data_IF_417957872727
#
_entry.id   IF_417957872727
#
_cell.length_a   1.000
_cell.length_b   1.000
_cell.length_c   1.000
_cell.angle_alpha   90.00
_cell.angle_beta   90.00
_cell.angle_gamma   90.00
#
_symmetry.space_group_name_H-M   'P 1'
#
loop_
_entity.id
_entity.type
_entity.pdbx_description
1 polymer ?
#
# COMPACT_ATOMS: atom_id res chain seq x y z
N UNK A 1 -23.15 -14.24 -26.62
CA UNK A 1 -22.32 -13.48 -25.51
C UNK A 1 -20.91 -13.33 -26.39
N UNK A 2 -20.90 -11.79 -26.25
CA UNK A 2 -19.68 -11.18 -26.90
C UNK A 2 -18.37 -11.99 -25.21
N UNK A 3 -17.45 -12.50 -25.68
CA UNK A 3 -16.40 -12.45 -24.44
C UNK A 3 -16.30 -11.30 -23.93
N UNK A 4 -16.13 -11.73 -22.18
CA UNK A 4 -15.61 -10.66 -21.59
C UNK A 4 -14.32 -10.55 -21.49
N UNK A 5 -13.79 -9.40 -22.04
CA UNK A 5 -12.52 -8.93 -22.04
C UNK A 5 -11.53 -9.69 -20.55
N UNK A 6 -10.64 -10.32 -21.05
CA UNK A 6 -9.86 -11.20 -19.98
C UNK A 6 -9.11 -9.89 -18.96
N UNK A 7 -8.31 -10.30 -18.31
CA UNK A 7 -7.25 -9.00 -17.26
C UNK A 7 -7.04 -8.46 -19.01
N UNK A 8 -6.58 -7.42 -18.71
CA UNK A 8 -6.12 -6.23 -19.82
C UNK A 8 -5.32 -5.01 -19.14
N UNK A 9 -4.31 -4.79 -19.97
CA UNK A 9 -3.61 -3.37 -20.07
C UNK A 9 -3.37 -2.63 -21.01
N UNK A 10 -4.28 -1.19 -20.90
CA UNK A 10 -4.37 -0.44 -22.41
C UNK A 10 -2.87 0.03 -23.06
N UNK A 11 -2.61 0.02 -23.99
CA UNK A 11 -1.76 -0.35 -24.87
C UNK A 11 -0.84 -1.48 -24.96
N UNK A 12 -1.29 -2.57 -24.31
CA UNK A 12 -0.72 -3.45 -24.44
C UNK A 12 -1.64 -5.08 -25.41
N UNK A 13 -1.58 -5.78 -26.05
CA UNK A 13 -2.09 -7.02 -26.38
C UNK A 13 -2.33 -7.77 -25.27
N UNK A 14 -1.42 -8.33 -25.27
CA UNK A 14 -0.56 -9.17 -24.46
C UNK A 14 -0.31 -9.77 -22.96
N UNK A 15 -0.97 -8.54 -22.65
CA UNK A 15 -0.67 -8.75 -21.05
C UNK A 15 -1.41 -9.52 -20.30
N UNK A 16 -0.91 -9.84 -19.02
CA UNK A 16 -1.97 -11.01 -18.07
C UNK A 16 -1.45 -11.18 -16.72
N UNK A 17 -1.69 -10.87 -16.40
CA UNK A 17 -1.22 -10.69 -14.63
C UNK A 17 0.17 -11.87 -14.43
N UNK A 18 -0.45 -13.30 -14.87
CA UNK A 18 0.76 -13.86 -14.61
C UNK A 18 1.79 -14.24 -15.15
N UNK A 19 2.46 -12.97 -15.85
CA UNK A 19 3.56 -12.54 -16.16
C UNK A 19 4.47 -12.15 -15.14
N UNK A 20 3.44 -11.27 -13.87
CA UNK A 20 4.44 -10.67 -13.06
C UNK A 20 4.54 -12.04 -11.86
N UNK A 21 4.21 -13.16 -12.15
CA UNK A 21 4.30 -14.21 -11.43
C UNK A 21 5.48 -15.23 -11.60
N UNK A 22 5.98 -15.90 -10.66
CA UNK A 22 7.44 -17.06 -10.96
C UNK A 22 6.29 -18.06 -11.11
N UNK A 23 5.41 -18.23 -12.17
CA UNK A 23 4.86 -19.37 -12.22
C UNK A 23 5.37 -20.50 -13.73
N UNK A 24 6.23 -19.56 -14.25
CA UNK A 24 6.94 -20.02 -15.49
C UNK A 24 8.47 -19.27 -16.10
N UNK A 25 9.31 -20.20 -16.49
CA UNK A 25 10.05 -19.65 -16.69
C UNK A 25 10.74 -18.57 -17.44
N UNK A 26 9.42 -18.18 -18.26
CA UNK A 26 9.31 -16.78 -19.31
C UNK A 26 9.03 -15.86 -18.31
N UNK A 27 8.10 -16.14 -17.10
CA UNK A 27 7.78 -15.06 -15.88
C UNK A 27 8.35 -14.74 -15.25
N UNK A 28 9.78 -15.88 -15.04
CA UNK A 28 10.96 -15.57 -13.99
C UNK A 28 11.98 -14.61 -14.69
N UNK A 29 12.16 -15.02 -16.06
CA UNK A 29 12.91 -13.98 -16.95
C UNK A 29 12.44 -12.61 -16.83
N UNK A 30 11.18 -12.43 -17.41
CA UNK A 30 10.13 -11.20 -17.14
C UNK A 30 10.49 -10.22 -15.84
N UNK A 31 10.14 -11.24 -14.53
CA UNK A 31 10.21 -10.51 -13.01
C UNK A 31 11.80 -10.15 -13.34
N UNK A 32 13.48 -11.08 -13.37
CA UNK A 32 13.77 -10.71 -12.79
C UNK A 32 14.34 -9.36 -13.91
N UNK A 33 14.18 -8.94 -15.28
CA UNK A 33 13.94 -7.86 -15.90
C UNK A 33 13.83 -6.88 -14.93
N UNK A 34 12.67 -6.71 -14.78
CA UNK A 34 11.43 -5.66 -13.60
C UNK A 34 12.86 -5.46 -12.19
N UNK A 35 13.19 -6.58 -11.93
CA UNK A 35 14.21 -5.87 -10.81
C UNK A 35 15.48 -5.41 -11.30
N UNK A 36 16.00 -6.09 -12.67
CA UNK A 36 17.00 -5.37 -12.82
C UNK A 36 16.42 -3.69 -12.81
N UNK A 37 15.92 -3.35 -13.73
CA UNK A 37 15.41 -2.25 -14.07
C UNK A 37 14.79 -0.90 -12.68
N UNK A 38 14.59 -1.77 -11.60
CA UNK A 38 14.14 -1.18 -10.54
C UNK A 38 15.49 -0.90 -9.46
N UNK A 39 16.24 -2.08 -9.59
CA UNK A 39 17.22 -1.21 -9.06
C UNK A 39 18.23 -0.48 -9.63
N UNK A 40 18.38 -0.22 -11.14
CA UNK A 40 18.79 0.71 -11.64
C UNK A 40 17.85 2.14 -12.27
N UNK A 41 17.33 2.38 -10.70
CA UNK A 41 16.46 3.27 -11.20
C UNK A 41 15.96 3.90 -12.51
N UNK A 42 15.23 2.75 -13.20
CA UNK A 42 14.89 2.94 -14.47
C UNK A 42 13.44 2.25 -14.47
N UNK A 43 12.48 3.41 -13.66
CA UNK A 43 11.18 3.26 -13.50
C UNK A 43 10.38 3.19 -14.66
N UNK A 44 10.42 3.92 -15.59
CA UNK A 44 10.20 3.90 -17.01
C UNK A 44 10.11 2.51 -17.62
N UNK A 45 11.33 2.18 -17.68
CA UNK A 45 11.81 0.56 -18.37
C UNK A 45 11.33 -0.57 -17.48
N UNK A 46 10.77 0.08 -15.98
CA UNK A 46 10.22 -1.54 -15.03
C UNK A 46 8.69 -1.45 -15.18
N UNK A 47 8.20 -0.37 -15.38
CA UNK A 47 6.68 -0.43 -15.97
C UNK A 47 6.45 -1.21 -17.03
N UNK A 48 7.27 -0.51 -18.43
CA UNK A 48 6.80 -0.77 -19.68
C UNK A 48 7.09 -2.37 -19.62
N UNK A 49 8.39 -2.72 -18.83
CA UNK A 49 8.31 -4.02 -18.92
C UNK A 49 6.61 -5.45 -18.04
N UNK A 50 7.18 -4.57 -16.85
CA UNK A 50 6.02 -5.15 -16.16
C UNK A 50 4.69 -5.44 -16.54
N UNK A 51 4.31 -4.11 -17.47
CA UNK A 51 2.55 -4.40 -18.13
C UNK A 51 3.03 -4.63 -19.61
N UNK A 52 3.81 -4.60 -20.35
CA UNK A 52 4.09 -5.20 -21.56
C UNK A 52 3.96 -3.82 -22.40
N UNK A 53 4.11 -2.66 -22.53
CA UNK A 53 3.95 -1.62 -22.64
C UNK A 53 4.76 -1.24 -23.89
N UNK A 54 4.92 -0.51 -25.39
CA UNK A 54 5.67 -0.32 -26.17
C UNK A 54 6.62 0.76 -25.88
N UNK A 55 7.73 0.79 -26.67
CA UNK A 55 8.61 1.78 -26.17
C UNK A 55 8.70 3.01 -26.48
N UNK A 56 7.54 3.13 -27.70
CA UNK A 56 6.99 4.67 -27.37
C UNK A 56 5.50 4.97 -26.74
N UNK A 57 5.28 4.38 -25.83
CA UNK A 57 4.22 4.72 -25.30
C UNK A 57 3.86 5.94 -24.24
N UNK A 58 2.74 6.71 -24.64
CA UNK A 58 2.99 8.18 -24.21
C UNK A 58 1.51 8.17 -23.59
N UNK A 59 0.89 7.26 -22.63
CA UNK A 59 -0.49 7.35 -22.41
C UNK A 59 -0.24 8.19 -20.89
N UNK A 60 -1.42 8.69 -20.84
CA UNK A 60 -1.58 10.00 -19.81
C UNK A 60 -2.36 9.36 -18.65
N UNK A 61 -1.46 9.47 -17.53
CA UNK A 61 -2.54 8.60 -16.26
C UNK A 61 -2.87 9.99 -15.32
N UNK A 62 -4.01 9.75 -14.67
CA UNK A 62 -4.64 10.68 -14.10
C UNK A 62 -4.94 10.07 -12.55
N UNK A 63 -4.42 11.83 -11.43
CA UNK A 63 -5.10 11.24 -10.23
C UNK A 63 -5.06 12.77 -9.49
N UNK A 64 -4.34 12.73 -8.85
CA UNK A 64 -4.21 14.10 -8.54
C UNK A 64 -3.51 15.05 -9.52
N UNK A 65 -2.64 15.00 -10.23
CA UNK A 65 -2.07 15.39 -11.44
C UNK A 65 -2.19 14.46 -12.68
N UNK A 66 -1.72 14.83 -14.02
CA UNK A 66 -1.72 14.15 -15.48
C UNK A 66 -0.14 14.37 -15.80
N UNK A 67 0.22 12.72 -15.87
CA UNK A 67 1.87 12.88 -16.29
C UNK A 67 1.67 11.26 -17.46
N UNK A 68 3.12 11.39 -18.23
CA UNK A 68 2.90 10.60 -18.79
C UNK A 68 3.95 9.53 -18.08
N UNK A 69 4.68 8.32 -18.10
CA UNK A 69 6.14 7.80 -17.74
C UNK A 69 7.55 8.34 -17.89
N UNK A 70 7.56 9.52 -18.63
CA UNK A 70 8.37 10.21 -19.04
C UNK A 70 8.83 11.51 -17.97
N UNK A 71 7.78 11.94 -17.67
CA UNK A 71 7.69 12.98 -16.65
C UNK A 71 7.80 12.98 -15.46
N UNK A 72 7.14 10.86 -15.08
CA UNK A 72 7.50 10.62 -13.66
C UNK A 72 9.01 10.02 -13.45
N UNK A 73 9.58 9.96 -14.60
CA UNK A 73 10.88 9.42 -14.47
C UNK A 73 11.47 10.75 -14.54
N UNK A 74 11.67 11.66 -15.07
CA UNK A 74 11.66 13.28 -14.71
C UNK A 74 11.54 13.60 -13.49
N UNK A 75 11.01 13.52 -12.68
CA UNK A 75 10.50 13.93 -11.51
C UNK A 75 11.09 13.12 -10.08
N UNK A 76 11.66 11.96 -10.49
CA UNK A 76 12.11 10.80 -9.57
C UNK A 76 13.61 11.21 -9.72
N UNK A 77 14.09 11.26 -10.92
CA UNK A 77 15.75 12.14 -10.86
C UNK A 77 16.20 13.16 -10.57
N UNK A 78 14.54 14.01 -10.37
CA UNK A 78 15.15 15.66 -10.13
C UNK A 78 15.08 15.62 -8.36
N UNK A 79 14.50 14.45 -7.50
CA UNK A 79 15.38 14.37 -5.89
C UNK A 79 14.38 15.15 -5.48
N UNK A 80 15.24 15.88 -4.64
CA UNK A 80 14.68 16.62 -3.30
C UNK A 80 14.28 17.97 -4.44
N UNK A 81 14.70 17.89 -5.71
CA UNK A 81 14.44 19.54 -6.02
C UNK A 81 12.84 20.05 -5.89
N UNK A 82 12.64 21.50 -5.93
CA UNK A 82 11.20 21.55 -5.46
C UNK A 82 10.54 21.25 -4.43
N UNK A 83 11.27 20.32 -3.55
CA UNK A 83 10.51 19.89 -2.18
C UNK A 83 9.75 18.02 -2.89
N UNK A 84 9.96 17.90 -3.47
CA UNK A 84 9.60 16.68 -4.25
C UNK A 84 9.57 15.45 -3.44
N UNK A 85 10.53 15.39 -2.38
CA UNK A 85 10.99 14.30 -1.23
C UNK A 85 10.41 14.89 -0.05
N UNK A 86 9.93 16.28 0.24
CA UNK A 86 9.75 16.94 1.49
C UNK A 86 8.50 16.46 2.32
N UNK A 87 8.51 14.77 2.61
CA UNK A 87 7.71 14.44 3.50
C UNK A 87 7.36 14.24 4.71
N UNK A 88 8.63 15.15 5.34
CA UNK A 88 8.55 15.37 7.03
C UNK A 88 8.72 16.67 7.55
N UNK A 89 7.11 16.88 7.68
CA UNK A 89 7.29 18.74 8.10
C UNK A 89 6.73 19.10 9.08
N UNK A 90 7.14 20.38 9.73
CA UNK A 90 6.38 20.82 11.04
C UNK A 90 5.86 22.08 10.25
N UNK A 91 5.00 23.21 10.99
CA UNK A 91 4.49 23.91 11.27
C UNK A 91 5.97 25.08 11.68
N UNK A 92 5.83 26.20 10.96
CA UNK A 92 7.53 27.20 10.77
C UNK A 92 7.36 28.00 12.21
N UNK A 93 7.62 27.66 12.96
CA UNK A 93 7.82 28.46 13.93
C UNK A 93 8.15 30.15 13.42
N UNK A 94 6.73 31.21 13.91
CA UNK A 94 7.35 32.75 13.61
C UNK A 94 8.52 33.03 14.59
N UNK A 95 9.56 33.83 13.88
CA UNK A 95 10.43 34.31 15.14
C UNK A 95 9.71 35.69 15.22
N UNK A 96 9.10 35.88 15.97
CA UNK A 96 8.60 37.20 16.53
C UNK A 96 9.59 38.14 16.19
N UNK A 97 10.20 39.02 15.62
CA UNK A 97 11.06 39.89 15.32
C UNK A 97 10.34 41.04 15.90
N UNK A 98 9.70 41.52 17.25
CA UNK A 98 9.41 42.72 17.34
C UNK A 98 9.47 42.64 18.89
N UNK A 99 10.52 42.99 19.67
CA UNK A 99 10.93 43.36 21.01
C UNK A 99 11.99 44.03 20.84
N UNK A 100 11.73 45.61 20.96
CA UNK A 100 13.16 46.05 20.53
C UNK A 100 14.06 46.55 21.79
N UNK A 101 13.56 46.09 23.46
CA UNK A 101 13.74 46.66 24.51
C UNK A 101 14.88 45.55 25.07
N UNK A 102 15.34 44.59 24.97
CA UNK A 102 15.71 43.50 25.76
C UNK A 102 17.09 43.55 25.76
N UNK A 103 17.81 44.55 26.13
CA UNK A 103 19.40 44.65 26.18
C UNK A 103 20.11 43.70 27.49
N UNK A 104 19.31 42.73 27.81
CA UNK A 104 19.75 41.77 28.95
C UNK A 104 21.11 40.61 28.54
N UNK A 105 21.13 40.45 27.29
CA UNK A 105 21.87 38.86 26.70
C UNK A 105 23.30 39.21 25.99
N UNK A 106 23.97 40.13 26.41
CA UNK A 106 25.66 39.73 25.69
C UNK A 106 26.57 38.92 26.61
N UNK A 107 25.76 38.14 27.44
CA UNK A 107 27.02 36.93 27.96
C UNK A 107 25.98 35.64 27.92
N UNK A 108 25.97 35.19 27.27
CA UNK A 108 25.87 33.60 26.60
C UNK A 108 26.29 33.15 25.24
N UNK A 109 27.47 33.72 24.84
CA UNK A 109 28.06 33.47 23.05
C UNK A 109 29.17 32.98 23.55
N UNK A 110 29.08 31.89 24.31
CA UNK A 110 30.36 30.94 24.00
C UNK A 110 30.12 29.65 24.73
N UNK A 111 29.62 28.54 23.78
CA UNK A 111 29.79 27.15 24.00
C UNK A 111 27.89 26.91 23.23
N UNK A 112 27.75 26.89 22.22
CA UNK A 112 26.84 26.01 21.32
C UNK A 112 27.16 26.32 20.02
N UNK A 113 27.89 26.07 19.58
CA UNK A 113 28.61 25.50 18.23
C UNK A 113 28.92 24.39 18.15
N UNK A 114 27.68 24.19 17.16
CA UNK A 114 27.78 22.27 16.26
C UNK A 114 25.92 22.23 16.41
N UNK A 115 25.43 22.06 14.94
CA UNK A 115 24.28 22.24 14.56
C UNK A 115 23.25 23.44 14.38
N UNK A 116 23.63 24.74 14.26
CA UNK A 116 22.93 25.06 13.47
C UNK A 116 22.09 24.59 12.17
N UNK A 117 21.08 24.19 12.32
CA UNK A 117 20.37 23.62 10.59
C UNK A 117 19.79 24.69 9.83
N UNK A 118 20.26 25.40 9.24
CA UNK A 118 19.88 26.05 8.68
C UNK A 118 17.93 25.38 8.41
N UNK A 119 17.17 26.42 8.51
CA UNK A 119 15.88 26.13 8.36
C UNK A 119 15.25 26.31 7.17
N UNK A 120 14.92 25.15 6.41
CA UNK A 120 14.46 24.69 5.38
C UNK A 120 13.04 24.92 4.92
N UNK A 121 12.68 25.66 4.46
CA UNK A 121 11.50 26.47 4.28
C UNK A 121 10.89 25.12 3.21
N UNK A 122 9.37 24.77 3.46
CA UNK A 122 8.66 23.70 2.54
C UNK A 122 8.64 24.63 0.80
N UNK A 123 9.08 24.70 -0.66
CA UNK A 123 9.08 25.56 -1.32
C UNK A 123 7.88 25.79 -1.91
N UNK A 124 6.77 24.68 -1.78
CA UNK A 124 5.29 24.94 -1.99
C UNK A 124 4.32 25.40 -0.58
N UNK A 125 4.78 25.14 0.17
CA UNK A 125 4.10 25.82 1.79
C UNK A 125 4.70 26.34 2.63
N UNK A 126 5.34 27.72 2.47
CA UNK A 126 5.69 28.47 2.99
C UNK A 126 5.79 28.54 4.53
N UNK A 127 4.63 28.00 5.10
CA UNK A 127 4.07 27.75 6.44
C UNK A 127 4.75 26.12 7.28
N UNK A 128 5.70 25.78 6.45
CA UNK A 128 5.82 24.47 6.71
C UNK A 128 7.59 24.49 6.58
N UNK A 129 8.04 24.02 7.55
CA UNK A 129 9.62 23.39 7.59
C UNK A 129 10.20 22.41 7.13
N UNK A 130 10.58 21.48 6.82
CA UNK A 130 10.96 20.10 6.52
C UNK A 130 12.06 20.16 7.38
N UNK A 131 12.19 18.90 8.13
CA UNK A 131 12.58 18.33 9.67
C UNK A 131 13.62 17.02 9.07
N UNK A 132 13.80 16.66 7.76
CA UNK A 132 14.45 15.93 7.51
C UNK A 132 14.70 14.99 6.33
N UNK A 133 15.45 14.12 6.29
CA UNK A 133 15.35 13.21 5.53
C UNK A 133 15.50 11.59 6.17
N UNK A 134 14.88 10.54 5.66
CA UNK A 134 15.09 9.52 6.56
C UNK A 134 16.21 8.41 5.72
N UNK A 135 17.55 7.95 6.31
CA UNK A 135 18.77 7.08 5.74
C UNK A 135 17.94 6.22 5.27
N UNK A 136 19.04 5.73 4.21
CA UNK A 136 18.54 4.15 3.51
C UNK A 136 17.96 3.22 4.03
N UNK A 137 18.73 3.09 5.15
CA UNK A 137 18.62 1.96 6.11
C UNK A 137 17.45 1.72 7.10
N UNK A 138 16.84 3.63 7.35
CA UNK A 138 15.61 3.36 8.21
C UNK A 138 14.54 2.95 6.97
N UNK A 139 14.30 3.80 5.96
CA UNK A 139 13.49 3.00 4.77
C UNK A 139 13.27 1.59 4.68
N UNK A 140 14.67 0.88 4.69
CA UNK A 140 14.33 -0.75 4.21
C UNK A 140 13.98 -0.98 5.72
N UNK A 141 14.28 -0.59 7.00
CA UNK A 141 13.85 -0.98 7.84
C UNK A 141 11.93 -0.66 8.16
N UNK A 142 11.76 -0.13 7.44
CA UNK A 142 10.16 0.38 7.40
C UNK A 142 9.48 -0.62 6.40
N UNK A 143 9.66 -1.06 5.16
CA UNK A 143 9.69 -1.42 3.91
C UNK A 143 9.78 -3.16 4.58
N UNK A 144 10.77 -3.41 5.80
CA UNK A 144 10.91 -4.77 6.01
C UNK A 144 9.40 -5.00 7.12
N UNK A 145 8.68 -4.18 7.73
CA UNK A 145 7.07 -4.47 8.48
C UNK A 145 6.47 -5.14 7.53
N UNK A 146 6.79 -5.01 6.30
CA UNK A 146 5.34 -5.35 5.18
C UNK A 146 5.78 -6.90 4.56
N UNK A 147 7.26 -7.04 5.04
CA UNK A 147 7.59 -8.24 4.96
C UNK A 147 6.99 -9.73 4.83
N UNK A 148 6.32 -10.36 4.09
CA UNK A 148 4.89 -11.55 4.81
C UNK A 148 5.61 -12.66 5.31
N UNK A 149 7.52 -12.83 5.32
CA UNK A 149 7.76 -13.86 6.18
C UNK A 149 8.24 -13.61 7.69
N UNK A 150 7.73 -11.90 7.94
CA UNK A 150 8.09 -11.92 9.00
C UNK A 150 7.02 -11.18 10.11
N UNK A 151 7.11 -11.24 10.98
CA UNK A 151 5.17 -10.69 11.87
C UNK A 151 5.62 -9.18 11.86
N UNK A 152 4.74 -8.20 11.32
CA UNK A 152 4.76 -7.01 11.16
C UNK A 152 4.41 -6.57 12.45
N UNK A 153 4.25 -6.99 13.33
CA UNK A 153 4.01 -6.46 15.09
C UNK A 153 5.29 -6.71 15.88
N UNK A 154 6.45 -7.70 15.01
CA UNK A 154 7.35 -7.73 15.81
C UNK A 154 8.45 -6.81 15.09
N UNK A 155 8.46 -6.93 13.53
CA UNK A 155 8.91 -5.48 12.91
C UNK A 155 8.90 -4.53 13.01
N UNK A 156 7.38 -3.79 13.70
CA UNK A 156 7.34 -2.29 13.84
C UNK A 156 8.05 -2.35 15.70
N UNK A 157 7.48 -3.56 16.02
CA UNK A 157 8.23 -3.24 17.30
C UNK A 157 9.74 -2.94 17.27
N UNK A 158 10.84 -3.51 15.82
CA UNK A 158 11.93 -3.81 16.05
C UNK A 158 12.32 -2.59 15.23
N UNK A 159 11.63 -1.48 14.60
CA UNK A 159 11.46 -0.21 14.22
C UNK A 159 11.39 0.79 14.90
N UNK A 160 11.04 0.53 16.31
CA UNK A 160 11.12 1.30 17.56
C UNK A 160 12.21 1.06 18.06
N UNK A 161 12.56 -0.35 18.80
CA UNK A 161 13.78 -0.34 19.50
C UNK A 161 14.99 -0.32 19.04
N UNK A 162 15.14 -0.10 17.60
CA UNK A 162 16.79 0.20 17.54
C UNK A 162 16.29 1.96 16.86
N UNK A 163 15.89 2.34 16.66
CA UNK A 163 15.12 4.19 16.55
C UNK A 163 16.46 5.04 17.95
N UNK A 164 17.19 5.88 16.72
CA UNK A 164 18.29 7.07 17.38
C UNK A 164 16.79 7.97 18.07
N UNK A 165 16.72 8.23 19.83
CA UNK A 165 16.06 8.80 19.89
C UNK A 165 15.84 10.09 19.60
N UNK A 166 14.80 10.55 18.94
CA UNK A 166 14.61 11.79 18.48
C UNK A 166 14.60 11.74 16.73
N UNK A 167 15.02 10.54 16.31
CA UNK A 167 14.78 10.39 14.68
C UNK A 167 13.73 10.57 14.23
N UNK A 168 13.71 10.69 13.13
CA UNK A 168 12.28 10.80 11.82
C UNK A 168 12.31 9.11 12.36
N UNK A 169 12.56 7.84 12.17
CA UNK A 169 12.48 6.66 12.12
C UNK A 169 12.10 6.18 13.87
N UNK A 170 12.53 7.14 14.87
CA UNK A 170 11.76 7.05 16.22
C UNK A 170 10.02 7.46 16.12
N UNK A 171 9.80 8.39 15.62
CA UNK A 171 8.55 9.43 15.31
C UNK A 171 7.58 8.37 14.45
N UNK A 172 8.11 8.30 13.16
CA UNK A 172 7.51 7.03 12.67
C UNK A 172 7.29 5.32 13.32
N UNK A 173 8.05 4.80 14.03
CA UNK A 173 7.56 3.80 14.82
C UNK A 173 6.81 4.21 16.03
N UNK A 174 6.68 5.10 16.74
CA UNK A 174 6.16 5.39 17.70
C UNK A 174 4.26 5.91 17.36
N UNK A 175 4.44 6.66 15.73
CA UNK A 175 2.94 6.82 15.48
C UNK A 175 2.41 5.76 15.03
N UNK A 176 3.07 4.68 13.79
CA UNK A 176 3.03 3.60 13.70
C UNK A 176 1.96 2.32 14.92
N UNK A 177 2.69 2.36 15.97
CA UNK A 177 2.51 1.65 17.43
C UNK A 177 1.50 2.07 17.94
N UNK A 178 1.37 3.16 17.70
CA UNK A 178 0.21 4.11 18.42
C UNK A 178 -1.69 3.77 17.79
N UNK A 179 -1.35 3.32 16.39
CA UNK A 179 -2.44 3.34 15.33
C UNK A 179 -2.72 2.02 15.83
N UNK A 180 -2.01 0.76 15.82
CA UNK A 180 -1.87 -0.36 15.59
C UNK A 180 -3.16 -0.76 16.42
N UNK A 181 -3.66 -1.61 16.12
CA UNK A 181 -4.66 -2.70 16.94
C UNK A 181 -5.10 -4.03 16.10
N UNK A 182 -5.03 -4.78 17.02
CA UNK A 182 -6.15 -6.07 16.09
C UNK A 182 -6.16 -7.07 17.95
N UNK A 183 -7.19 -7.45 17.65
CA UNK A 183 -8.24 -8.55 18.45
C UNK A 183 -7.61 -9.77 18.86
N UNK A 184 -7.16 -10.16 19.87
CA UNK A 184 -6.77 -11.07 20.27
C UNK A 184 -7.51 -12.56 19.79
N UNK A 185 -8.76 -12.04 19.53
CA UNK A 185 -9.37 -13.22 18.33
C UNK A 185 -8.94 -13.64 16.74
N UNK A 186 -7.63 -12.78 16.44
CA UNK A 186 -7.32 -12.81 14.83
C UNK A 186 -6.27 -13.11 15.21
N UNK A 187 -5.67 -14.41 14.87
CA UNK A 187 -4.16 -14.87 14.68
C UNK A 187 -3.49 -14.38 12.86
N UNK A 188 -2.70 -13.76 12.61
CA UNK A 188 -2.40 -13.99 11.76
C UNK A 188 -1.03 -14.79 11.18
N UNK A 189 -0.92 -15.85 10.26
CA UNK A 189 0.00 -16.76 9.89
C UNK A 189 0.82 -15.93 9.53
N UNK A 190 2.51 -16.63 9.80
CA UNK A 190 3.69 -15.95 8.69
C UNK A 190 4.12 -17.30 7.60
N UNK A 191 4.22 -16.71 6.72
CA UNK A 191 4.71 -17.42 5.71
C UNK A 191 5.60 -18.22 5.57
N UNK A 192 5.57 -19.32 5.63
CA UNK A 192 6.41 -20.25 5.56
C UNK A 192 7.35 -20.73 4.42
N UNK A 193 8.82 -20.52 4.91
CA UNK A 193 9.59 -20.26 3.95
C UNK A 193 10.30 -22.11 3.65
N UNK A 194 9.76 -22.35 2.96
CA UNK A 194 10.55 -23.75 1.89
C UNK A 194 11.95 -24.21 1.58
N UNK A 195 12.95 -24.47 2.91
CA UNK A 195 14.27 -24.13 2.71
C UNK A 195 14.54 -25.17 1.79
N UNK A 196 14.59 -25.28 0.25
CA UNK A 196 15.32 -26.39 -0.71
C UNK A 196 16.58 -26.60 -0.14
N UNK A 197 16.67 -27.94 0.15
CA UNK A 197 18.32 -28.59 0.79
C UNK A 197 19.24 -28.41 -0.55
N UNK A 198 20.05 -27.56 -0.50
CA UNK A 198 21.19 -27.40 -1.38
C UNK A 198 21.85 -28.96 -1.26
N UNK A 199 21.87 -29.46 -2.37
CA UNK A 199 23.15 -31.03 -2.76
C UNK A 199 24.18 -29.99 -2.83
N UNK A 200 24.72 -30.42 -2.01
CA UNK A 200 26.37 -30.26 -2.06
C UNK A 200 27.14 -30.57 -3.79
N UNK A 201 28.13 -29.31 -4.45
CA UNK A 201 29.02 -29.91 -5.36
C UNK A 201 29.99 -28.77 -4.94
N UNK A 202 31.19 -29.63 -4.28
CA UNK A 202 32.71 -28.76 -4.14
C UNK A 202 32.65 -28.60 -5.77
N UNK A 203 33.15 -27.24 -5.80
CA UNK A 203 34.89 -26.98 -6.28
C UNK A 203 35.18 -25.77 -5.64
N UNK A 204 36.37 -25.78 -5.71
CA UNK A 204 37.30 -24.65 -4.86
C UNK A 204 37.77 -23.41 -5.33
N UNK A 205 38.42 -21.98 -4.64
CA UNK A 205 38.90 -21.37 -5.10
C UNK A 205 39.23 -20.29 -6.08
N UNK A 206 39.06 -19.04 -5.91
CA UNK A 206 40.01 -17.80 -5.57
C UNK A 206 39.29 -16.68 -5.24
N UNK A 207 40.19 -15.33 -4.30
CA UNK A 207 40.12 -14.41 -3.71
C UNK A 207 39.57 -13.07 -4.57
N UNK A 208 39.04 -12.57 -3.50
CA UNK A 208 39.09 -11.00 -3.59
C UNK A 208 39.36 -9.82 -4.64
N UNK A 209 38.17 -9.36 -4.35
CA UNK A 209 38.60 -7.55 -4.25
C UNK A 209 37.16 -6.64 -4.22
N UNK A 210 37.43 -5.46 -2.81
CA UNK A 210 36.39 -5.21 -2.58
C UNK A 210 36.03 -4.14 -3.18
N UNK A 211 34.89 -3.53 -3.07
CA UNK A 211 34.11 -2.26 -3.81
C UNK A 211 32.64 -2.07 -3.00
N UNK A 212 32.01 -1.21 -1.97
CA UNK A 212 31.07 -0.89 -1.41
C UNK A 212 29.80 -0.84 -2.23
N UNK A 213 29.44 -2.19 -2.04
CA UNK A 213 27.52 -2.47 -3.00
C UNK A 213 26.64 -2.45 -1.72
N UNK A 214 25.57 -1.20 -1.83
CA UNK A 214 24.15 -1.24 -1.32
C UNK A 214 23.92 -2.60 -1.20
N UNK A 215 23.61 -2.85 -0.11
CA UNK A 215 22.80 -4.09 0.83
C UNK A 215 21.59 -3.85 0.29
N UNK A 216 20.88 -4.89 -0.86
CA UNK A 216 19.50 -4.68 -1.57
C UNK A 216 18.95 -6.07 0.04
N UNK A 217 17.32 -5.98 -0.19
CA UNK A 217 16.85 -7.21 0.65
C UNK A 217 17.08 -8.18 -0.47
N UNK A 218 17.20 -9.26 0.21
CA UNK A 218 17.60 -10.86 0.12
C UNK A 218 17.97 -11.41 -1.76
N UNK A 219 18.52 -11.56 -2.09
CA UNK A 219 19.32 -12.43 -3.40
C UNK A 219 18.64 -13.67 -3.43
N UNK A 220 17.86 -14.18 -2.76
CA UNK A 220 17.35 -15.12 -2.78
C UNK A 220 16.06 -15.82 -3.63
N UNK A 221 16.42 -16.57 -4.69
CA UNK A 221 15.29 -17.08 -5.45
C UNK A 221 13.89 -17.16 -4.19
N UNK A 222 12.63 -16.78 -4.87
CA UNK A 222 11.66 -16.40 -4.22
C UNK A 222 10.92 -18.14 -3.99
N UNK A 223 11.20 -18.88 -2.77
CA UNK A 223 10.52 -20.06 -2.50
C UNK A 223 9.70 -20.35 -3.04
N UNK A 224 9.40 -21.34 -3.95
CA UNK A 224 8.18 -21.68 -4.32
C UNK A 224 7.29 -21.65 -3.59
N UNK A 225 6.09 -20.85 -3.51
CA UNK A 225 4.36 -21.29 -2.62
C UNK A 225 4.24 -20.14 -1.67
N UNK A 226 5.07 -19.26 -1.98
CA UNK A 226 4.35 -17.50 -0.95
C UNK A 226 3.62 -16.74 -1.83
N UNK A 227 2.91 -16.34 -0.94
CA UNK A 227 1.98 -15.00 -1.55
C UNK A 227 3.28 -13.86 -2.56
N UNK A 228 3.27 -14.21 -3.84
CA UNK A 228 3.76 -13.12 -4.19
C UNK A 228 2.97 -11.74 -4.60
N UNK A 229 3.81 -10.08 -4.67
CA UNK A 229 2.66 -9.25 -4.61
C UNK A 229 3.56 -8.31 -5.25
N UNK A 230 3.22 -7.99 -6.94
CA UNK A 230 4.34 -6.92 -7.41
C UNK A 230 3.88 -5.57 -7.11
N UNK A 231 2.71 -5.26 -6.60
CA UNK A 231 2.74 -3.97 -6.40
C UNK A 231 3.28 -3.57 -4.62
N UNK A 232 3.62 -4.58 -4.16
CA UNK A 232 4.78 -4.30 -2.98
C UNK A 232 6.18 -4.39 -3.28
N UNK A 233 6.71 -4.79 -4.56
CA UNK A 233 7.87 -4.64 -4.97
C UNK A 233 8.24 -3.07 -5.39
N UNK A 234 7.35 -2.75 -6.31
CA UNK A 234 7.12 -1.35 -6.91
C UNK A 234 6.57 -0.18 -5.40
N UNK A 235 6.31 -0.58 -5.14
CA UNK A 235 5.87 0.08 -3.71
C UNK A 235 7.46 0.46 -2.88
N UNK A 236 8.37 -0.42 -2.64
CA UNK A 236 9.58 -0.62 -1.42
C UNK A 236 10.17 0.09 -3.03
N UNK A 237 10.18 -0.04 -3.83
CA UNK A 237 11.20 0.95 -4.85
C UNK A 237 10.85 2.38 -4.54
N UNK A 238 9.43 2.47 -4.66
CA UNK A 238 9.12 4.18 -4.50
C UNK A 238 9.48 4.15 -3.30
N UNK A 239 9.22 3.68 -1.85
CA UNK A 239 9.76 4.32 -0.77
C UNK A 239 11.66 4.75 -0.64
N UNK A 240 12.22 4.07 -1.43
CA UNK A 240 13.84 3.96 -1.71
C UNK A 240 13.89 5.77 -2.39
N UNK A 241 13.41 5.07 -3.84
CA UNK A 241 13.30 6.12 -4.75
C UNK A 241 12.73 7.69 -4.32
N UNK A 242 11.84 7.93 -3.72
CA UNK A 242 11.41 8.90 -2.80
C UNK A 242 11.62 9.35 -1.20
N UNK A 243 12.83 8.72 -1.01
CA UNK A 243 13.36 8.92 0.21
C UNK A 243 11.99 8.57 1.14
N UNK A 244 11.48 7.94 1.84
CA UNK A 244 10.24 7.70 2.09
C UNK A 244 10.15 6.74 3.22
N UNK A 245 10.55 6.66 4.57
CA UNK A 245 10.34 5.80 5.56
C UNK A 245 9.11 5.54 6.30
N UNK A 246 7.91 6.03 5.81
CA UNK A 246 6.62 5.44 6.52
C UNK A 246 5.94 7.04 7.09
N UNK A 247 4.49 7.02 7.76
CA UNK A 247 3.97 8.32 8.28
C UNK A 247 4.51 8.29 9.66
N UNK A 248 4.42 9.53 9.98
CA UNK A 248 4.36 9.88 11.63
C UNK A 248 3.08 11.09 11.65
N UNK A 249 3.14 11.83 12.99
CA UNK A 249 2.09 12.63 13.63
C UNK A 249 2.20 13.76 12.41
N UNK A 250 2.84 14.40 11.79
CA UNK A 250 2.69 15.39 11.09
C UNK A 250 2.25 14.94 9.42
N UNK A 251 2.04 13.92 8.94
CA UNK A 251 1.73 13.56 7.42
C UNK A 251 0.43 14.16 7.05
N UNK A 252 -0.43 14.43 8.16
CA UNK A 252 -1.29 14.97 7.74
C UNK A 252 -1.41 16.23 6.96
N UNK A 253 0.04 17.01 7.53
CA UNK A 253 -0.31 17.99 6.63
C UNK A 253 0.48 18.25 5.60
N UNK A 254 0.89 17.27 5.01
CA UNK A 254 1.82 16.99 3.18
C UNK A 254 0.49 16.66 2.80
N UNK A 255 0.45 17.97 2.26
CA UNK A 255 -1.34 17.92 0.56
C UNK A 255 -1.02 17.59 -0.56
N UNK A 256 0.73 17.60 -0.73
CA UNK A 256 0.99 16.87 -1.52
C UNK A 256 1.59 15.72 -2.23
N UNK A 257 1.79 14.97 -3.61
CA UNK A 257 1.41 13.73 -3.59
C UNK A 257 3.05 13.67 -4.70
N UNK A 258 3.64 12.64 -4.74
CA UNK A 258 4.55 12.55 -6.20
C UNK A 258 4.19 11.89 -6.93
N UNK A 259 4.20 12.61 -8.25
CA UNK A 259 4.22 12.29 -9.35
C UNK A 259 3.80 11.01 -10.25
N UNK A 260 4.37 10.10 -9.26
CA UNK A 260 4.65 8.56 -9.02
C UNK A 260 3.47 7.81 -9.27
N UNK A 261 2.59 8.85 -8.12
CA UNK A 261 1.14 8.26 -7.70
C UNK A 261 0.53 7.56 -8.82
N UNK A 262 -0.30 8.18 -9.67
CA UNK A 262 -0.77 8.10 -10.96
C UNK A 262 -0.84 7.15 -11.45
N UNK A 263 0.60 6.79 -12.06
CA UNK A 263 1.19 5.29 -12.31
C UNK A 263 0.53 4.34 -11.51
N UNK A 264 0.99 4.32 -10.53
CA UNK A 264 0.67 3.74 -9.56
C UNK A 264 -0.91 2.89 -9.58
N UNK A 265 -2.17 4.13 -9.16
CA UNK A 265 -2.55 3.97 -8.87
C UNK A 265 -3.83 3.01 -10.34
N UNK A 266 -3.12 3.38 -11.67
CA UNK A 266 -3.65 2.75 -12.52
C UNK A 266 -3.36 1.40 -13.48
N UNK A 267 -2.31 0.82 -12.16
CA UNK A 267 -1.60 0.07 -12.37
C UNK A 267 -1.92 -1.43 -11.42
N UNK A 268 -1.76 -0.88 -10.17
CA UNK A 268 -2.07 -1.77 -9.00
C UNK A 268 -2.90 -1.35 -8.41
N UNK A 269 -3.72 -0.05 -8.18
CA UNK A 269 -5.07 0.49 -7.67
C UNK A 269 -4.51 1.21 -6.65
N UNK A 270 -5.43 1.59 -5.83
CA UNK A 270 -5.00 3.40 -4.67
C UNK A 270 -4.13 2.40 -3.86
N UNK A 271 -3.93 1.50 -2.96
CA UNK A 271 -3.21 1.63 -1.90
C UNK A 271 -2.71 -0.05 -1.81
N UNK A 272 -1.75 -0.38 -1.33
CA UNK A 272 -0.71 -1.93 -1.99
C UNK A 272 -1.57 -2.87 -0.39
N UNK A 273 -1.95 -4.11 -1.18
CA UNK A 273 -2.68 -4.93 -0.06
C UNK A 273 -1.35 -5.47 0.70
N UNK A 274 -0.77 -5.74 1.89
CA UNK A 274 -0.05 -6.10 2.97
C UNK A 274 -0.49 -7.62 2.94
N UNK A 275 0.52 -8.28 3.21
CA UNK A 275 -0.18 -9.98 3.53
C UNK A 275 -0.90 -10.32 5.09
N UNK A 276 -0.10 -9.15 5.92
CA UNK A 276 -1.07 -9.17 7.28
C UNK A 276 -2.28 -8.59 6.89
N UNK A 277 -2.75 -7.74 6.07
CA UNK A 277 -3.87 -7.13 6.06
C UNK A 277 -4.60 -8.45 5.59
N UNK A 278 -4.75 -8.97 4.14
CA UNK A 278 -5.30 -9.93 3.46
C UNK A 278 -5.62 -11.36 4.48
N UNK A 279 -4.76 -11.30 5.19
CA UNK A 279 -4.87 -12.75 6.30
C UNK A 279 -5.53 -12.20 7.26
N UNK A 280 -5.92 -11.15 7.61
CA UNK A 280 -7.47 -10.26 8.54
C UNK A 280 -8.36 -10.84 7.61
N UNK A 281 -8.35 -10.35 6.75
CA UNK A 281 -9.80 -10.20 5.69
C UNK A 281 -9.89 -11.92 5.40
N UNK A 282 -9.51 -12.75 5.33
CA UNK A 282 -9.60 -13.99 5.33
C UNK A 282 -10.11 -14.78 6.53
N UNK A 283 -9.40 -14.22 7.38
CA UNK A 283 -9.99 -15.08 8.61
C UNK A 283 -11.37 -14.30 9.16
N UNK A 284 -11.59 -12.99 8.77
CA UNK A 284 -12.72 -12.80 9.19
C UNK A 284 -14.16 -12.93 7.73
N UNK A 285 -13.70 -13.60 7.05
CA UNK A 285 -14.30 -14.18 6.05
C UNK A 285 -14.93 -15.40 6.28
N UNK A 286 -13.71 -16.60 7.19
CA UNK A 286 -13.95 -17.94 7.43
C UNK A 286 -15.13 -18.16 7.87
N UNK A 287 -15.80 -19.19 7.24
CA UNK A 287 -16.85 -20.02 7.93
C UNK A 287 -18.37 -18.97 7.18
N UNK A 288 -17.95 -17.95 6.44
CA UNK A 288 -18.88 -17.18 5.42
C UNK A 288 -19.68 -17.70 4.77
N UNK A 289 -20.82 -18.08 3.94
CA UNK A 289 -21.29 -18.44 3.12
C UNK A 289 -21.15 -17.63 1.81
N UNK A 290 -21.50 -16.21 1.99
CA UNK A 290 -21.10 -15.30 1.04
C UNK A 290 -19.70 -15.02 0.94
N UNK A 291 -18.65 -15.19 1.42
CA UNK A 291 -17.30 -14.92 1.23
C UNK A 291 -17.37 -13.37 1.42
N UNK A 292 -16.66 -12.24 0.39
CA UNK A 292 -15.96 -11.24 0.74
C UNK A 292 -16.76 -10.86 -0.76
N UNK A 293 -17.16 -9.45 -0.40
CA UNK A 293 -17.64 -8.71 -1.21
C UNK A 293 -16.93 -7.18 -1.53
N UNK A 294 -15.75 -7.00 -2.24
CA UNK A 294 -14.99 -5.71 -2.68
C UNK A 294 -15.78 -4.84 -3.35
N UNK A 295 -16.21 -3.74 -2.57
CA UNK A 295 -17.55 -2.59 -3.13
C UNK A 295 -16.77 -1.77 -3.62
N UNK A 296 -17.13 -1.18 -4.92
CA UNK A 296 -15.97 -0.11 -5.56
C UNK A 296 -14.21 -0.76 -5.62
N UNK A 297 -14.50 -1.84 -6.66
CA UNK A 297 -12.91 -2.57 -6.08
C UNK A 297 -12.33 -2.01 -7.53
N UNK A 298 -12.61 -1.15 -8.31
CA UNK A 298 -11.54 -0.47 -9.10
C UNK A 298 -11.18 -1.45 -10.09
N UNK A 299 -10.01 -1.35 -10.11
CA UNK A 299 -9.04 -2.58 -11.00
C UNK A 299 -8.77 -4.05 -10.98
N UNK A 300 -9.72 -4.43 -9.58
CA UNK A 300 -9.59 -5.68 -8.95
C UNK A 300 -8.22 -6.37 -8.54
N UNK A 301 -7.21 -5.24 -8.14
CA UNK A 301 -5.68 -6.04 -7.85
C UNK A 301 -6.49 -6.50 -6.29
N UNK A 302 -6.96 -6.19 -5.36
CA UNK A 302 -7.56 -6.68 -3.96
C UNK A 302 -8.02 -7.57 -4.42
N UNK A 303 -9.03 -7.87 -5.35
CA UNK A 303 -9.65 -8.69 -5.32
C UNK A 303 -8.76 -9.99 -5.62
N UNK A 304 -8.10 -10.06 -6.98
CA UNK A 304 -7.00 -11.11 -7.31
C UNK A 304 -5.86 -11.18 -6.24
N UNK A 305 -4.93 -10.88 -5.43
CA UNK A 305 -4.74 -11.47 -4.46
C UNK A 305 -5.62 -12.01 -3.56
N UNK A 306 -6.61 -11.27 -3.06
CA UNK A 306 -7.12 -11.96 -1.70
C UNK A 306 -7.30 -13.95 -2.49
N UNK A 307 -8.11 -13.78 -3.94
CA UNK A 307 -8.33 -14.98 -4.43
C UNK A 307 -7.15 -15.95 -4.23
N UNK A 308 -5.69 -15.34 -4.90
CA UNK A 308 -4.42 -15.74 -4.74
C UNK A 308 -4.17 -16.55 -3.58
N UNK A 309 -4.58 -15.61 -2.34
CA UNK A 309 -4.26 -16.20 -0.98
C UNK A 309 -4.85 -17.23 -0.96
N UNK A 310 -6.49 -17.32 -1.13
CA UNK A 310 -7.19 -18.16 -0.80
C UNK A 310 -7.12 -19.48 -1.46
N UNK A 311 -6.65 -19.71 -2.64
CA UNK A 311 -6.25 -21.01 -3.20
C UNK A 311 -4.97 -21.60 -3.22
N UNK A 312 -3.79 -20.98 -2.20
CA UNK A 312 -2.52 -21.18 -2.09
C UNK A 312 -3.00 -22.14 -0.45
N UNK A 313 -3.87 -21.65 0.14
CA UNK A 313 -4.04 -22.03 1.74
C UNK A 313 -4.86 -23.48 1.38
N UNK A 314 -5.03 -23.99 0.15
CA UNK A 314 -5.78 -25.51 0.65
C UNK A 314 -7.77 -25.40 0.47
N UNK A 315 -8.00 -24.74 1.19
CA UNK A 315 -9.66 -24.73 1.51
C UNK A 315 -10.40 -24.79 0.29
N UNK A 316 -10.10 -24.98 -0.60
CA UNK A 316 -10.74 -25.73 -1.89
C UNK A 316 -10.24 -27.26 -1.57
N UNK A 317 -11.49 -27.70 -0.96
CA UNK A 317 -11.50 -29.28 -0.60
C UNK A 317 -11.00 -29.63 -1.77
N UNK A 318 -10.42 -30.76 -2.12
CA UNK A 318 -10.08 -31.92 -2.57
C UNK A 318 -8.52 -31.77 -3.91
N UNK A 319 -7.69 -32.73 -3.30
CA UNK A 319 -6.66 -33.50 -4.06
C UNK A 319 -5.94 -32.95 -4.58
N UNK A 320 -4.46 -33.03 -4.14
CA UNK A 320 -3.48 -32.93 -5.12
C UNK A 320 -3.17 -33.56 -6.04
N UNK A 321 -2.88 -33.09 -7.49
CA UNK A 321 -2.96 -33.65 -8.50
C UNK A 321 -2.38 -32.19 -9.53
N UNK A 322 -0.61 -32.25 -10.19
CA UNK A 322 0.15 -31.42 -10.78
C UNK A 322 -0.90 -31.73 -12.00
N UNK A 323 -1.68 -31.19 -12.64
CA UNK A 323 -2.36 -30.24 -13.87
C UNK A 323 -3.00 -29.03 -13.96
N UNK A 324 -2.42 -28.07 -14.60
CA UNK A 324 -2.94 -26.54 -14.72
C UNK A 324 -4.23 -26.66 -15.13
N UNK A 325 -5.20 -26.67 -14.58
CA UNK A 325 -6.87 -26.80 -15.19
C UNK A 325 -7.01 -25.35 -14.80
N UNK A 326 -7.70 -24.95 -15.43
CA UNK A 326 -8.31 -23.36 -15.09
C UNK A 326 -9.80 -23.44 -13.90
N UNK A 327 -9.86 -22.16 -13.39
CA UNK A 327 -10.34 -22.22 -11.96
C UNK A 327 -12.35 -22.57 -12.44
N UNK A 328 -12.75 -23.67 -12.65
CA UNK A 328 -14.00 -23.66 -12.88
C UNK A 328 -14.47 -23.79 -11.47
N UNK A 329 -15.09 -22.25 -11.50
CA UNK A 329 -16.59 -22.25 -10.49
C UNK A 329 -16.95 -23.26 -9.54
N UNK A 330 -16.36 -23.61 -9.24
CA UNK A 330 -16.96 -24.37 -7.57
C UNK A 330 -16.75 -24.17 -6.07
N UNK A 331 -15.31 -23.82 -6.26
CA UNK A 331 -14.23 -23.79 -4.85
C UNK A 331 -13.67 -22.38 -4.29
N UNK A 332 -13.78 -21.83 -5.65
CA UNK A 332 -13.23 -20.13 -4.78
C UNK A 332 -14.24 -19.62 -4.22
N UNK A 333 -13.55 -19.63 -2.76
CA UNK A 333 -13.81 -18.89 -1.82
C UNK A 333 -14.68 -17.33 -2.44
N UNK A 334 -15.88 -16.73 -2.18
CA UNK A 334 -16.36 -15.94 -3.16
C UNK A 334 -15.70 -14.85 -2.71
N UNK A 335 -15.16 -14.00 -3.13
CA UNK A 335 -14.25 -12.46 -3.53
C UNK A 335 -15.07 -12.02 -4.55
N UNK A 336 -16.23 -11.47 -4.69
CA UNK A 336 -16.73 -10.92 -5.88
C UNK A 336 -16.63 -9.48 -5.72
N UNK A 337 -15.80 -9.03 -7.10
CA UNK A 337 -15.51 -7.88 -7.46
C UNK A 337 -16.65 -6.73 -7.47
N UNK A 338 -17.28 -5.35 -6.89
CA UNK A 338 -18.37 -4.49 -7.51
C UNK A 338 -17.79 -3.37 -7.84
N UNK A 339 -17.83 -2.96 -9.06
CA UNK A 339 -17.64 -1.38 -9.24
C UNK A 339 -19.01 -0.72 -10.27
N UNK A 340 -18.64 0.66 -10.12
CA UNK A 340 -19.90 0.97 -11.38
C UNK A 340 -19.12 1.41 -12.27
N UNK A 341 -17.37 1.19 -12.55
CA UNK A 341 -16.88 1.77 -13.60
C UNK A 341 -16.80 3.04 -13.77
N UNK A 342 -17.08 3.66 -13.33
CA UNK A 342 -16.98 5.51 -12.92
C UNK A 342 -15.26 6.00 -13.18
N UNK A 343 -14.45 5.26 -12.76
CA UNK A 343 -13.15 5.40 -12.89
C UNK A 343 -12.72 4.65 -14.02
N UNK A 344 -11.57 5.34 -14.60
CA UNK A 344 -11.18 4.69 -15.87
C UNK A 344 -9.71 4.15 -15.62
N UNK A 345 -9.60 2.58 -15.20
CA UNK A 345 -8.06 2.38 -14.71
C UNK A 345 -7.25 1.81 -16.27
N UNK A 346 -5.76 2.34 -16.84
CA UNK A 346 -5.08 1.61 -16.97
C UNK A 346 -5.01 -0.19 -17.15
N UNK A 347 -4.46 -0.80 -16.31
CA UNK A 347 -4.73 -2.10 -16.44
C UNK A 347 -6.66 -2.50 -15.29
N UNK A 348 -6.45 -3.61 -16.10
CA UNK A 348 -7.84 -4.55 -15.09
C UNK A 348 -7.10 -5.81 -14.55
N UNK A 349 -7.30 -6.27 -13.70
CA UNK A 349 -6.39 -7.37 -13.32
C UNK A 349 -7.47 -8.84 -12.92
N UNK A 350 -8.92 -8.36 -13.09
CA UNK A 350 -9.73 -9.61 -13.41
C UNK A 350 -10.67 -9.14 -14.36
N UNK A 351 -11.48 -10.58 -14.88
CA UNK A 351 -12.32 -10.07 -15.90
C UNK A 351 -13.60 -10.24 -15.58
N UNK A 352 -14.26 -10.66 -14.30
CA UNK A 352 -15.39 -10.76 -13.52
C UNK A 352 -16.09 -10.05 -12.88
N UNK A 353 -15.20 -8.58 -12.92
CA UNK A 353 -16.03 -7.48 -11.61
C UNK A 353 -17.32 -7.60 -12.32
N UNK A 354 -18.48 -7.33 -11.42
CA UNK A 354 -19.47 -7.03 -11.23
C UNK A 354 -19.57 -5.56 -11.69
N UNK A 355 -20.62 -4.91 -13.23
CA UNK A 355 -20.58 -3.83 -13.15
C UNK A 355 -22.01 -3.30 -12.34
N UNK A 356 -22.24 -3.07 -11.31
CA UNK A 356 -23.18 -2.37 -11.11
C UNK A 356 -22.72 -0.89 -10.27
N UNK A 357 -24.26 -0.74 -9.74
CA UNK A 357 -24.27 0.29 -8.38
C UNK A 357 -23.86 -0.55 -7.36
N UNK A 358 -23.32 0.07 -6.39
CA UNK A 358 -22.91 -0.87 -4.66
C UNK A 358 -24.23 -0.93 -4.21
N UNK A 359 -25.08 0.39 -3.84
CA UNK A 359 -26.04 0.24 -3.27
C UNK A 359 -27.25 -0.59 -3.84
N UNK A 360 -27.91 -0.87 -5.09
CA UNK A 360 -28.66 -1.48 -5.86
C UNK A 360 -28.17 -2.81 -5.80
N UNK A 361 -26.14 -3.41 -6.25
CA UNK A 361 -26.44 -4.25 -5.56
C UNK A 361 -26.33 -4.96 -4.56
N UNK A 362 -26.48 -4.61 -3.27
CA UNK A 362 -26.53 -4.97 -2.03
C UNK A 362 -27.95 -5.21 -1.81
N UNK A 363 -28.76 -4.04 -1.95
CA UNK A 363 -29.90 -3.92 -1.52
C UNK A 363 -31.06 -5.18 -2.39
N UNK A 364 -30.81 -5.93 -3.59
CA UNK A 364 -30.87 -6.97 -4.68
C UNK A 364 -30.84 -8.38 -4.46
N UNK A 365 -29.42 -8.56 -2.97
CA UNK A 365 -29.24 -8.95 -2.03
C UNK A 365 -29.41 -9.18 -0.80
N UNK A 366 -30.50 -8.57 -0.46
CA UNK A 366 -31.10 -8.34 1.05
C UNK A 366 -29.85 -8.04 1.97
N UNK A 367 -28.99 -6.95 1.23
CA UNK A 367 -27.83 -6.43 2.24
C UNK A 367 -26.27 -7.53 2.54
N UNK A 368 -26.44 -8.32 1.66
CA UNK A 368 -25.18 -9.58 1.94
C UNK A 368 -25.40 -9.77 3.28
N UNK A 369 -26.09 -10.47 4.04
CA UNK A 369 -25.72 -10.47 5.51
C UNK A 369 -24.51 -11.55 6.20
N UNK A 370 -24.13 -12.20 4.85
CA UNK A 370 -23.29 -13.76 4.67
C UNK A 370 -22.05 -13.41 4.56
N UNK A 371 -21.77 -12.31 4.25
CA UNK A 371 -20.25 -11.89 3.54
C UNK A 371 -19.75 -10.82 4.29
N UNK A 372 -18.51 -10.58 4.27
CA UNK A 372 -17.95 -9.58 4.39
C UNK A 372 -17.61 -8.85 3.32
N UNK A 373 -18.25 -7.11 3.92
CA UNK A 373 -17.86 -5.94 3.23
C UNK A 373 -16.49 -5.62 3.39
N UNK A 374 -15.91 -5.44 2.15
CA UNK A 374 -14.83 -4.82 2.09
C UNK A 374 -14.57 -3.37 0.81
N UNK A 375 -13.98 -2.19 1.79
CA UNK A 375 -14.39 -0.83 0.90
C UNK A 375 -12.79 -0.64 0.55
N UNK A 376 -12.04 -0.47 -0.65
CA UNK A 376 -10.41 -0.55 -0.69
C UNK A 376 -10.72 1.19 -1.45
N UNK A 377 -9.92 1.75 -0.37
CA UNK A 377 -9.54 4.01 -0.79
C UNK A 377 -10.90 3.76 -1.24
N UNK A 378 -12.44 3.80 -0.31
CA UNK A 378 -13.16 4.76 -1.15
C UNK A 378 -13.69 6.08 -1.05
N UNK A 379 -13.46 6.55 -2.33
CA UNK A 379 -13.70 7.78 -2.33
C UNK A 379 -14.43 9.14 -1.40
N UNK A 380 -13.95 9.94 -1.61
CA UNK A 380 -15.25 10.84 -0.33
C UNK A 380 -16.47 11.31 -1.25
N UNK A 381 -16.11 11.63 -2.25
CA UNK A 381 -17.22 11.95 -3.49
C UNK A 381 -17.63 13.29 -2.65
N UNK A 382 -19.13 13.64 -3.24
CA UNK A 382 -20.16 15.54 -2.68
C UNK A 382 -21.05 15.25 -1.74
N UNK A 383 -21.57 16.30 -1.53
CA UNK A 383 -22.46 16.75 -0.41
C UNK A 383 -21.64 17.14 0.84
N UNK A 384 -22.54 17.64 1.62
CA UNK A 384 -22.14 18.84 2.66
C UNK A 384 -20.99 18.08 4.19
N UNK A 385 -20.88 16.99 3.88
CA UNK A 385 -19.65 16.73 4.51
C UNK A 385 -18.47 15.46 3.77
N UNK A 386 -19.00 15.51 2.64
CA UNK A 386 -18.65 14.06 2.07
C UNK A 386 -18.59 12.66 2.39
N UNK A 387 -18.21 11.70 2.09
CA UNK A 387 -18.70 10.42 1.75
C UNK A 387 -20.00 9.68 1.55
N UNK A 388 -20.90 10.07 0.96
CA UNK A 388 -22.19 9.46 0.54
C UNK A 388 -22.33 8.24 0.20
N UNK A 389 -21.30 8.32 -0.82
CA UNK A 389 -21.12 6.57 -1.31
C UNK A 389 -20.85 5.27 -0.05
N UNK A 390 -19.99 6.01 1.09
CA UNK A 390 -19.59 5.14 1.76
C UNK A 390 -20.82 5.06 2.95
N UNK A 391 -21.53 6.39 2.82
CA UNK A 391 -22.68 6.08 3.96
C UNK A 391 -24.15 5.30 3.80
N UNK A 392 -24.12 5.43 2.28
CA UNK A 392 -24.79 4.72 1.74
C UNK A 392 -24.91 3.21 1.59
N UNK A 393 -23.95 3.10 1.42
CA UNK A 393 -23.20 1.46 1.32
C UNK A 393 -23.11 0.68 2.60
N UNK A 394 -22.98 1.53 3.47
CA UNK A 394 -23.00 0.89 4.89
C UNK A 394 -24.47 0.90 5.69
N UNK A 395 -24.99 1.69 5.05
CA UNK A 395 -26.93 1.58 5.42
C UNK A 395 -27.37 0.41 4.44
N UNK A 396 -26.87 0.01 3.44
CA UNK A 396 -27.40 -0.86 2.86
C UNK A 396 -26.95 -1.97 2.94
N UNK A 397 -26.00 -2.67 3.64
CA UNK A 397 -25.27 -3.70 4.10
C UNK A 397 -25.85 -4.21 5.29
N UNK A 398 -26.37 -5.39 5.65
CA UNK A 398 -26.97 -5.95 6.50
C UNK A 398 -26.25 -7.41 7.19
N UNK A 399 -24.60 -7.45 6.82
CA UNK A 399 -23.66 -8.15 7.39
C UNK A 399 -22.84 -7.48 8.44
N UNK A 400 -22.40 -8.42 9.67
CA UNK A 400 -21.79 -8.23 10.55
C UNK A 400 -20.26 -8.18 10.61
N UNK A 401 -19.70 -7.72 9.34
CA UNK A 401 -18.19 -7.65 9.11
C UNK A 401 -18.05 -6.42 7.61
N UNK A 402 -17.59 -5.59 8.83
CA UNK A 402 -16.90 -4.50 7.58
C UNK A 402 -15.56 -4.24 7.74
N UNK A 403 -14.79 -4.15 6.64
CA UNK A 403 -12.97 -4.08 6.47
C UNK A 403 -13.44 -2.73 5.13
N UNK A 404 -12.01 -1.59 5.63
CA UNK A 404 -11.98 -0.51 5.44
C UNK A 404 -10.33 -0.40 5.13
N UNK A 405 -9.67 -0.25 4.09
CA UNK A 405 -8.87 0.02 3.21
C UNK A 405 -8.51 1.53 3.18
N UNK A 406 -7.59 2.47 3.50
CA UNK A 406 -7.81 3.66 3.41
C UNK A 406 -7.00 4.61 4.28
N UNK A 407 -7.28 5.70 4.24
CA UNK A 407 -5.93 6.77 4.99
C UNK A 407 -6.82 6.62 6.64
N UNK A 408 -5.33 6.67 7.80
CA UNK A 408 -5.78 7.06 8.55
C UNK A 408 -5.58 8.06 9.37
N UNK A 409 -5.31 9.08 8.73
CA UNK A 409 -5.15 10.47 9.09
C UNK A 409 -6.38 11.67 8.60
N UNK A 410 -6.61 12.78 9.12
CA UNK A 410 -7.33 13.56 8.56
C UNK A 410 -7.02 14.23 7.61
N UNK A 411 -6.78 14.03 6.65
CA UNK A 411 -6.04 14.13 5.47
C UNK A 411 -7.28 14.68 4.24
N UNK A 412 -8.19 13.57 4.33
CA UNK A 412 -9.67 13.87 3.67
C UNK A 412 -9.55 13.03 2.02
N UNK A 413 -8.96 12.39 2.35
CA UNK A 413 -8.53 11.51 0.75
C UNK A 413 -9.86 10.34 0.68
N UNK A 414 -9.92 9.28 1.69
CA UNK A 414 -10.93 8.11 1.30
C UNK A 414 -11.62 8.25 2.62
N UNK A 415 -13.18 8.01 2.27
CA UNK A 415 -14.45 7.69 3.17
C UNK A 415 -14.77 8.98 3.24
N UNK A 416 -14.50 9.66 3.97
CA UNK A 416 -15.14 11.34 4.00
C UNK A 416 -13.93 12.49 4.59
N UNK A 417 -14.45 13.43 4.39
CA UNK A 417 -13.97 14.55 4.26
C UNK A 417 -13.42 14.85 5.25
N UNK A 418 -13.82 15.16 6.42
CA UNK A 418 -13.44 16.08 7.81
C UNK A 418 -13.45 15.17 9.00
N UNK A 419 -13.74 13.56 9.13
CA UNK A 419 -13.61 12.89 9.63
C UNK A 419 -12.70 11.07 9.44
N UNK A 420 -11.94 10.57 10.05
CA UNK A 420 -11.08 9.10 9.93
C UNK A 420 -12.48 8.22 9.90
N UNK A 421 -11.78 7.10 9.45
CA UNK A 421 -13.32 6.26 9.27
C UNK A 421 -13.07 5.36 10.54
N UNK A 422 -11.96 5.24 11.37
CA UNK A 422 -12.66 4.85 12.55
C UNK A 422 -13.22 5.66 13.50
N UNK A 423 -12.80 6.79 13.59
CA UNK A 423 -13.93 7.93 14.11
C UNK A 423 -15.32 7.75 14.06
N UNK A 424 -15.72 7.83 12.52
CA UNK A 424 -16.60 7.63 12.27
C UNK A 424 -17.38 6.48 12.40
N UNK A 425 -17.23 5.17 12.91
CA UNK A 425 -17.36 4.06 13.00
C UNK A 425 -18.29 4.36 14.46
N UNK A 426 -17.49 4.84 15.53
CA UNK A 426 -17.23 4.90 16.75
C UNK A 426 -18.62 5.98 16.98
N UNK A 427 -18.23 7.54 16.22
CA UNK A 427 -19.42 8.35 16.43
C UNK A 427 -20.59 7.78 16.36
N UNK A 428 -21.24 7.33 15.08
CA UNK A 428 -22.49 7.03 14.30
C UNK A 428 -22.43 5.67 14.03
N UNK A 429 -22.14 4.71 14.55
CA UNK A 429 -22.07 3.71 14.35
C UNK A 429 -21.98 2.44 15.90
N UNK A 430 -22.44 2.91 17.10
CA UNK A 430 -22.13 2.45 18.12
C UNK A 430 -22.87 0.63 18.62
N UNK A 431 -23.12 0.61 17.79
CA UNK A 431 -23.51 -1.02 17.64
C UNK A 431 -22.27 -2.42 16.94
N UNK A 432 -21.07 -1.38 16.47
CA UNK A 432 -19.87 -1.92 15.93
C UNK A 432 -18.99 -2.18 16.55
N UNK A 433 -18.04 -2.69 16.87
CA UNK A 433 -16.92 -2.59 17.42
C UNK A 433 -15.68 -2.76 16.21
N UNK A 434 -14.55 -1.65 17.04
CA UNK A 434 -13.17 -2.31 15.84
C UNK A 434 -12.88 -3.48 16.20
N UNK A 435 -12.07 -4.21 15.46
CA UNK A 435 -11.64 -5.41 15.53
C UNK A 435 -10.03 -5.68 15.36
N UNK A 436 -9.90 -4.49 14.01
CA UNK A 436 -8.32 -4.40 13.43
C UNK A 436 -7.83 -2.91 13.17
N UNK A 437 -7.09 -2.34 13.14
CA UNK A 437 -6.23 -1.62 12.54
C UNK A 437 -5.04 -2.00 12.61
N UNK A 438 -4.50 -2.05 10.99
CA UNK A 438 -2.95 -2.39 10.88
C UNK A 438 -3.16 -1.31 9.70
N UNK A 439 -1.44 -0.92 10.12
CA UNK A 439 -0.77 -0.09 8.92
C UNK A 439 -0.45 -0.92 7.67
N UNK A 440 -0.98 0.02 6.61
CA UNK A 440 -0.89 -0.13 5.16
C UNK A 440 0.29 -0.06 4.51
N UNK A 441 1.39 -0.48 3.48
CA UNK A 441 2.61 0.21 2.45
C UNK A 441 2.11 1.30 2.11
N UNK A 442 2.22 2.41 2.31
CA UNK A 442 1.56 3.75 2.59
C UNK A 442 2.33 5.00 1.09
N UNK A 443 1.54 5.16 0.38
CA UNK A 443 2.80 5.78 -1.01
C UNK A 443 3.19 7.25 0.20
N UNK A 444 4.48 7.89 -0.43
CA UNK A 444 4.97 8.97 0.24
C UNK A 444 3.97 10.09 0.08
N UNK A 445 4.31 10.56 1.49
CA UNK A 445 3.30 11.28 2.16
C UNK A 445 2.31 11.11 2.15
N UNK A 446 1.33 9.81 2.33
CA UNK A 446 0.18 9.53 2.40
C UNK A 446 0.53 8.20 4.13
N UNK A 447 -0.98 7.85 4.79
CA UNK A 447 -0.76 7.46 5.73
C UNK A 447 -1.96 6.61 5.67
N UNK A 448 -1.94 5.25 5.09
CA UNK A 448 -2.98 4.41 4.61
C UNK A 448 -2.75 3.16 5.93
N UNK A 449 -3.93 2.63 6.43
CA UNK A 449 -4.52 1.52 7.31
C UNK A 449 -5.11 0.38 6.80
N UNK A 450 -5.49 -0.71 7.17
CA UNK A 450 -6.98 -1.57 7.30
C UNK A 450 -7.37 -1.50 8.29
N UNK A 451 -8.57 -1.14 8.44
CA UNK A 451 -9.65 -1.14 9.72
C UNK A 451 -10.11 -2.20 9.48
N UNK A 452 -10.94 -2.77 10.43
CA UNK A 452 -11.81 -4.36 10.68
C UNK A 452 -12.82 -4.05 11.45
N UNK A 453 -14.08 -4.15 11.47
CA UNK A 453 -15.20 -3.64 12.54
C UNK A 453 -16.28 -4.81 12.11
N UNK A 454 -16.59 -5.05 13.74
CA UNK A 454 -17.73 -6.50 13.68
C UNK A 454 -18.76 -5.77 14.59
N UNK A 455 -20.35 -6.21 14.10
CA UNK A 455 -21.23 -5.57 14.80
C UNK A 455 -21.40 -6.26 16.17
N UNK A 456 -21.84 -5.94 17.03
CA UNK A 456 -21.65 -6.30 18.60
C UNK A 456 -23.09 -7.81 18.77
N UNK A 457 -22.24 -8.64 19.49
CA UNK A 457 -23.49 -9.81 19.37
C UNK A 457 -24.32 -8.87 20.30
N UNK A 458 -25.51 -8.77 20.49
CA UNK A 458 -26.95 -8.65 21.22
C UNK A 458 -26.95 -9.50 21.97
#
# INVERSE_FOLDING_TARGET
MPSIPGPATEGSKTWSPEHLFDTSPTSSETWQKIHTHLNANEFRAAIATAFELPPDDNFTYHASASVNLAQVEAAIHAGRANGLHAWYVQPATRISSDNPDDKSSKQKKQQHEEQQDSVVVHPGFPSLQITGYPPATDIQAYVSIFDPTKSAANSLKSLSANAKKGSLRASIAEYLLSKRYLDPSIAVPKVKVSSRTSSKTSSATQSQQSSGGVSSPSRNGNPAGHLQNPALDFWAYSCLALEYAGPNATTSLVKASHHMLPVYMHHFGCVVPSYEALQIIKKLAAGRRGGVIDMGSGNGYWTFMLRRLMLLDGDGGGGGGSDAVPPTATTAAVVAAVDNGQSRWRTTWISDTVVADGVQYLRRRSGCPDAVLLLVYPIVGGGGGGGEFTRKVLDAYTGDVIVVAGTQNGNGYTGFKDVVMDEYMSEHRPGWEKVAAVPLPSFAGKDDALFAFRRKKT
#
